data_IF_367098507197
#
_entry.id   IF_367098507197
#
_cell.length_a   1.000
_cell.length_b   1.000
_cell.length_c   1.000
_cell.angle_alpha   90.00
_cell.angle_beta   90.00
_cell.angle_gamma   90.00
#
_symmetry.space_group_name_H-M   'P 1'
#
loop_
_entity.id
_entity.type
_entity.pdbx_description
1 polymer ?
#
# COMPACT_ATOMS: atom_id res chain seq x y z
N UNK A 1 16.52 12.98 15.17
CA UNK A 1 15.30 14.32 14.56
C UNK A 1 15.62 14.22 12.73
N UNK A 2 14.63 14.45 12.33
CA UNK A 2 14.26 14.15 10.82
C UNK A 2 14.99 15.62 10.60
N UNK A 3 15.66 15.50 9.18
CA UNK A 3 16.32 16.65 8.87
C UNK A 3 15.60 18.27 7.78
N UNK A 4 15.50 18.81 8.12
CA UNK A 4 14.06 19.69 7.44
C UNK A 4 14.91 20.53 6.54
N UNK A 5 14.16 20.49 5.62
CA UNK A 5 14.41 21.65 4.01
C UNK A 5 15.49 22.88 4.52
N UNK A 6 15.22 23.65 5.91
CA UNK A 6 15.50 24.65 6.46
C UNK A 6 17.36 24.37 6.87
N UNK A 7 17.20 22.98 7.48
CA UNK A 7 18.16 22.87 8.09
C UNK A 7 19.35 22.24 7.04
N UNK A 8 18.09 22.03 5.78
CA UNK A 8 19.88 21.45 4.81
C UNK A 8 20.28 22.49 3.75
N UNK A 9 19.28 23.61 3.60
CA UNK A 9 19.41 24.69 2.97
C UNK A 9 20.65 25.38 4.00
N UNK A 10 20.67 25.74 5.26
CA UNK A 10 21.33 26.47 5.73
C UNK A 10 22.84 25.88 6.29
N UNK A 11 23.05 24.40 6.16
CA UNK A 11 24.35 23.52 6.12
C UNK A 11 25.01 23.61 4.57
N UNK A 12 24.31 23.59 4.05
CA UNK A 12 25.17 24.39 2.34
C UNK A 12 25.14 26.13 2.45
N UNK A 13 24.52 26.67 2.68
CA UNK A 13 24.78 28.40 3.09
C UNK A 13 26.00 28.60 4.20
N UNK A 14 25.78 27.99 5.15
CA UNK A 14 26.78 28.02 5.66
C UNK A 14 28.65 27.95 5.70
N UNK A 15 28.42 26.34 4.71
CA UNK A 15 29.40 26.31 3.91
C UNK A 15 30.12 27.01 2.57
N UNK A 16 28.97 27.90 1.83
CA UNK A 16 29.49 28.87 0.93
C UNK A 16 29.93 30.34 1.91
N UNK A 17 29.48 30.50 3.30
CA UNK A 17 29.73 31.55 3.75
C UNK A 17 28.88 32.76 3.59
N UNK A 18 27.55 32.18 3.36
CA UNK A 18 26.29 32.99 3.30
C UNK A 18 25.83 33.23 4.36
N UNK A 19 24.61 34.18 4.33
CA UNK A 19 23.39 34.33 5.54
C UNK A 19 22.83 33.25 5.37
N UNK A 20 22.26 32.40 6.37
CA UNK A 20 21.43 31.58 7.06
C UNK A 20 20.24 31.76 6.49
N UNK A 21 19.38 31.26 6.13
CA UNK A 21 17.77 31.55 6.38
C UNK A 21 17.25 31.26 8.02
N UNK A 22 16.23 31.95 8.12
CA UNK A 22 15.21 31.91 9.54
C UNK A 22 13.60 31.02 9.13
N UNK A 23 12.82 30.38 9.85
CA UNK A 23 11.65 29.98 9.53
C UNK A 23 10.83 31.25 9.14
N UNK A 24 10.78 32.56 9.31
CA UNK A 24 9.96 33.79 8.79
C UNK A 24 10.49 34.04 7.57
N UNK A 25 11.96 34.19 6.92
CA UNK A 25 12.23 34.51 5.77
C UNK A 25 12.45 33.38 4.73
N UNK A 26 12.19 31.92 5.03
CA UNK A 26 12.02 31.25 4.18
C UNK A 26 11.32 31.44 3.14
N UNK A 27 10.61 31.43 2.97
CA UNK A 27 9.55 31.74 2.13
C UNK A 27 9.57 33.20 0.85
N UNK A 28 10.22 34.07 1.44
CA UNK A 28 10.83 35.13 0.96
C UNK A 28 12.28 35.57 0.76
N UNK A 29 13.04 34.14 1.02
CA UNK A 29 14.33 34.12 0.31
C UNK A 29 15.15 34.82 -0.87
N UNK A 30 16.45 35.14 -1.15
CA UNK A 30 16.55 35.10 -2.79
C UNK A 30 17.48 35.07 -3.31
N UNK A 31 17.89 35.44 -4.08
CA UNK A 31 19.51 35.62 -4.43
C UNK A 31 19.88 33.90 -4.69
N UNK A 32 20.83 33.76 -3.88
CA UNK A 32 21.52 32.45 -3.48
C UNK A 32 21.14 31.83 -2.62
N UNK A 33 20.24 31.95 -1.88
CA UNK A 33 19.17 31.08 -1.15
C UNK A 33 18.28 30.33 -1.48
N UNK A 34 17.39 31.16 -2.89
CA UNK A 34 16.56 30.27 -3.63
C UNK A 34 17.27 29.46 -4.51
N UNK A 35 18.14 29.90 -5.41
CA UNK A 35 19.10 28.62 -5.85
C UNK A 35 19.36 27.85 -5.20
N UNK A 36 20.08 27.59 -3.93
CA UNK A 36 19.93 26.82 -2.76
C UNK A 36 19.33 26.12 -2.43
N UNK A 37 17.85 26.46 -2.87
CA UNK A 37 16.93 25.61 -2.10
C UNK A 37 16.17 24.88 -3.52
N UNK A 38 16.29 25.44 -4.53
CA UNK A 38 16.27 24.72 -6.11
C UNK A 38 17.00 23.19 -6.34
N UNK A 39 18.41 24.01 -6.07
CA UNK A 39 19.55 22.30 -6.18
C UNK A 39 19.33 21.39 -5.17
N UNK A 40 18.71 21.68 -4.22
CA UNK A 40 18.28 21.03 -2.78
C UNK A 40 17.48 20.17 -4.12
N UNK A 41 16.13 20.92 -4.19
CA UNK A 41 15.28 19.69 -4.58
C UNK A 41 15.88 18.89 -5.82
N UNK A 42 16.72 19.16 -7.06
CA UNK A 42 17.00 18.96 -8.00
C UNK A 42 18.08 17.77 -7.52
N UNK A 43 18.81 17.86 -6.28
CA UNK A 43 19.58 17.13 -6.22
C UNK A 43 18.70 16.06 -5.71
N UNK A 44 17.71 15.82 -4.67
CA UNK A 44 16.92 15.03 -4.77
C UNK A 44 16.24 14.29 -5.60
N UNK A 45 15.79 14.66 -6.83
CA UNK A 45 15.82 14.44 -8.05
C UNK A 45 16.73 13.37 -8.69
N UNK A 46 18.16 14.04 -8.43
CA UNK A 46 19.30 13.03 -9.33
C UNK A 46 19.66 11.71 -8.40
N UNK A 47 19.37 11.93 -6.89
CA UNK A 47 19.64 10.41 -6.32
C UNK A 47 18.25 9.49 -6.79
N UNK A 48 17.47 10.19 -6.73
CA UNK A 48 15.81 9.33 -7.16
C UNK A 48 16.21 8.49 -8.54
N UNK A 49 17.15 9.53 -9.76
CA UNK A 49 17.34 9.03 -11.10
C UNK A 49 18.13 7.83 -10.63
N UNK A 50 19.49 8.04 -10.33
CA UNK A 50 21.06 7.35 -10.22
C UNK A 50 20.59 6.74 -9.34
N UNK A 51 20.03 6.24 -8.10
CA UNK A 51 19.41 5.22 -7.16
C UNK A 51 18.51 4.27 -7.82
N UNK A 52 18.13 4.39 -9.08
CA UNK A 52 16.78 3.93 -9.37
C UNK A 52 16.14 2.50 -9.21
N UNK A 53 17.09 1.54 -7.58
CA UNK A 53 16.61 0.42 -7.33
C UNK A 53 16.99 0.63 -6.05
N UNK A 54 16.52 1.49 -5.40
CA UNK A 54 16.77 1.68 -3.81
C UNK A 54 15.49 1.09 -3.28
N UNK A 55 15.52 0.41 -2.26
CA UNK A 55 14.46 -0.16 -1.60
C UNK A 55 13.38 0.83 -0.89
N UNK A 56 13.95 1.73 -0.51
CA UNK A 56 13.50 2.86 0.48
C UNK A 56 12.25 3.24 -0.86
N UNK A 57 12.68 3.41 -2.06
CA UNK A 57 11.56 4.17 -2.78
C UNK A 57 10.29 3.43 -3.53
N UNK A 58 10.53 2.24 -3.26
CA UNK A 58 9.59 0.78 -3.12
C UNK A 58 8.35 1.45 -2.66
N UNK A 59 7.06 1.23 -3.05
CA UNK A 59 6.03 1.15 -2.12
C UNK A 59 4.79 0.22 -3.15
N UNK A 60 4.22 -0.16 -2.38
CA UNK A 60 2.72 -0.96 -3.12
C UNK A 60 1.65 -0.31 -2.99
N UNK A 61 1.20 -0.26 -3.95
CA UNK A 61 -0.01 0.69 -3.83
C UNK A 61 -1.85 -0.63 -3.95
N UNK A 62 -3.17 -0.28 -3.96
CA UNK A 62 -3.74 -1.33 -4.50
C UNK A 62 -4.83 -0.46 -4.89
N UNK A 63 -5.67 -0.72 -6.15
CA UNK A 63 -6.30 0.46 -6.73
C UNK A 63 -7.71 -1.45 -7.01
N UNK A 64 -8.65 -0.56 -7.01
CA UNK A 64 -9.83 -1.46 -6.53
C UNK A 64 -10.57 -1.02 -8.37
N UNK A 65 -10.83 -2.45 -8.82
CA UNK A 65 -11.16 -2.77 -10.67
C UNK A 65 -13.26 -2.34 -10.54
N UNK A 66 -13.24 -2.03 -11.48
CA UNK A 66 -14.21 -1.44 -11.94
C UNK A 66 -14.67 -2.49 -13.26
N UNK A 67 -16.03 -2.58 -13.24
CA UNK A 67 -16.84 -3.86 -14.31
C UNK A 67 -17.03 -3.09 -15.34
N UNK A 68 -16.10 -3.68 -16.24
CA UNK A 68 -16.27 -3.24 -17.90
C UNK A 68 -15.19 -2.03 -18.09
N UNK A 69 -14.10 -1.92 -16.61
CA UNK A 69 -13.41 -0.83 -17.48
C UNK A 69 -12.03 -1.64 -17.02
N UNK A 70 -11.45 -1.85 -18.58
CA UNK A 70 -10.04 -2.75 -19.07
C UNK A 70 -8.85 -1.73 -18.83
N UNK A 71 -8.73 -0.47 -18.77
CA UNK A 71 -7.77 0.53 -18.50
C UNK A 71 -7.60 1.26 -17.07
N UNK A 72 -6.64 1.35 -16.91
CA UNK A 72 -6.21 1.78 -15.58
C UNK A 72 -5.46 2.60 -15.12
N UNK A 73 -5.05 3.92 -14.78
CA UNK A 73 -3.91 4.80 -14.71
C UNK A 73 -2.95 4.73 -13.68
N UNK A 74 -1.85 4.53 -13.58
CA UNK A 74 -1.07 4.53 -12.56
C UNK A 74 -0.90 6.04 -11.38
N UNK A 75 -0.60 5.86 -10.19
CA UNK A 75 -0.34 6.70 -9.58
C UNK A 75 0.76 7.87 -9.95
N UNK A 76 0.53 9.74 -10.21
CA UNK A 76 0.83 10.65 -10.66
C UNK A 76 2.26 10.54 -10.23
N UNK A 77 2.49 9.95 -8.61
CA UNK A 77 3.53 9.93 -7.94
C UNK A 77 4.68 8.68 -8.72
N UNK A 78 4.17 8.00 -9.83
CA UNK A 78 5.04 6.68 -9.81
C UNK A 78 6.24 7.46 -10.94
N UNK A 79 7.25 6.90 -10.95
CA UNK A 79 8.57 6.61 -11.65
C UNK A 79 8.50 5.41 -12.34
N UNK A 80 8.37 4.23 -11.98
CA UNK A 80 8.55 3.07 -12.81
C UNK A 80 7.99 2.06 -11.93
N UNK A 81 7.40 1.38 -12.39
CA UNK A 81 6.32 0.09 -12.21
C UNK A 81 6.89 -1.26 -12.52
N UNK A 82 6.89 -1.98 -11.43
CA UNK A 82 7.32 -3.78 -11.39
C UNK A 82 6.31 -4.37 -11.74
N UNK A 83 6.16 -4.88 -12.93
CA UNK A 83 5.42 -5.49 -13.52
C UNK A 83 5.13 -7.19 -13.61
N UNK A 84 5.94 -7.22 -12.79
CA UNK A 84 6.04 -8.83 -12.31
C UNK A 84 5.69 -8.92 -10.82
N UNK A 85 5.26 -7.43 -10.40
CA UNK A 85 4.18 -7.44 -8.84
C UNK A 85 3.11 -7.56 -8.71
N UNK A 86 2.56 -7.69 -9.75
CA UNK A 86 0.96 -7.54 -10.39
C UNK A 86 -0.16 -8.60 -9.27
N UNK A 87 -0.43 -8.05 -8.42
CA UNK A 87 -1.49 -8.99 -7.74
C UNK A 87 -2.91 -9.85 -7.65
N UNK A 88 -3.58 -10.09 -8.42
CA UNK A 88 -4.96 -9.77 -8.31
C UNK A 88 -5.51 -10.47 -6.82
N UNK A 89 -6.56 -9.76 -6.10
CA UNK A 89 -7.07 -10.46 -5.28
C UNK A 89 -8.37 -9.80 -4.93
N UNK A 90 -9.68 -10.19 -4.45
CA UNK A 90 -10.86 -10.36 -3.74
C UNK A 90 -11.10 -8.81 -3.37
N UNK A 91 -11.37 -8.06 -3.03
CA UNK A 91 -11.93 -6.74 -2.22
C UNK A 91 -12.37 -6.96 -0.89
N UNK A 92 -11.56 -6.38 0.05
CA UNK A 92 -12.27 -6.42 1.00
C UNK A 92 -13.73 -5.87 1.55
N UNK A 93 -14.19 -6.33 1.66
CA UNK A 93 -15.80 -5.44 1.85
C UNK A 93 -15.91 -4.44 3.02
N UNK A 94 -15.58 -5.19 4.25
CA UNK A 94 -15.48 -4.51 5.46
C UNK A 94 -14.87 -2.96 5.83
N UNK A 95 -15.85 -2.04 6.01
CA UNK A 95 -14.90 -0.59 6.07
C UNK A 95 -14.48 -0.43 8.04
N UNK A 96 -13.24 -0.31 8.10
CA UNK A 96 -12.31 -0.03 9.41
C UNK A 96 -12.87 -2.20 10.15
N UNK A 97 -12.23 -2.93 8.85
CA UNK A 97 -12.09 -4.18 9.83
C UNK A 97 -11.28 -4.22 11.18
N UNK A 98 -10.54 -4.20 10.86
CA UNK A 98 -9.28 -3.57 11.66
C UNK A 98 -9.11 -3.04 13.38
N UNK A 99 -9.91 -1.88 13.34
CA UNK A 99 -10.28 -1.37 14.44
C UNK A 99 -8.97 -0.41 14.59
N UNK A 100 -8.64 -0.13 13.86
CA UNK A 100 -7.00 0.64 14.43
C UNK A 100 -7.10 1.95 15.08
N UNK A 101 -8.11 2.52 14.77
CA UNK A 101 -8.58 4.30 15.78
C UNK A 101 -9.65 4.13 16.39
N UNK A 102 -10.76 3.40 15.80
CA UNK A 102 -12.54 3.47 16.35
C UNK A 102 -12.72 2.26 16.25
N UNK A 103 -14.74 2.27 16.85
CA UNK A 103 -15.29 1.52 15.74
C UNK A 103 -16.20 2.44 14.77
N UNK A 104 -15.84 3.32 14.12
CA UNK A 104 -16.33 3.97 13.41
C UNK A 104 -16.60 3.07 11.83
N UNK A 105 -17.97 3.54 10.99
CA UNK A 105 -18.42 2.56 10.01
C UNK A 105 -19.15 1.40 11.05
N UNK A 106 -19.35 0.81 12.01
CA UNK A 106 -19.54 0.31 12.63
C UNK A 106 -21.24 1.01 13.53
N UNK A 107 -21.66 0.29 13.43
CA UNK A 107 -23.40 0.56 13.88
C UNK A 107 -23.18 -0.28 15.27
N UNK A 108 -23.84 0.24 16.40
CA UNK A 108 -24.17 -0.64 17.53
C UNK A 108 -25.60 -1.03 17.28
N UNK A 109 -25.79 -2.34 17.32
CA UNK A 109 -26.79 -3.40 17.13
C UNK A 109 -27.26 -4.12 18.28
N UNK A 110 -26.65 -3.37 19.62
CA UNK A 110 -27.49 -3.91 20.92
C UNK A 110 -28.96 -3.77 21.13
N UNK A 111 -29.49 -4.87 21.17
CA UNK A 111 -31.47 -5.01 21.44
C UNK A 111 -31.22 -5.56 22.76
N UNK A 112 -32.31 -5.26 23.23
CA UNK A 112 -32.88 -5.89 24.63
C UNK A 112 -32.75 -7.05 24.86
N UNK A 113 -33.17 -7.97 23.29
CA UNK A 113 -32.68 -9.22 23.06
C UNK A 113 -31.47 -10.01 22.76
N UNK A 114 -30.49 -9.23 22.89
CA UNK A 114 -29.37 -10.01 22.43
C UNK A 114 -28.04 -9.17 23.75
N UNK A 115 -28.26 -8.47 24.43
CA UNK A 115 -27.25 -7.58 25.20
C UNK A 115 -28.31 -5.98 25.84
N UNK A 116 -27.55 -5.78 26.98
CA UNK A 116 -27.74 -4.65 27.35
C UNK A 116 -26.62 -3.43 27.15
N UNK A 117 -24.96 -4.24 26.60
CA UNK A 117 -24.44 -3.23 27.10
C UNK A 117 -23.95 -2.20 25.55
N UNK A 118 -22.82 -1.78 25.36
CA UNK A 118 -22.44 -0.82 24.55
C UNK A 118 -21.02 -1.39 23.67
N UNK A 119 -20.90 -1.52 22.72
CA UNK A 119 -19.33 -1.66 21.79
C UNK A 119 -18.91 -0.29 22.23
N UNK A 120 -17.49 -1.19 22.80
CA UNK A 120 -16.37 0.44 22.83
C UNK A 120 -15.45 -0.30 22.17
N UNK A 121 -14.21 0.86 22.18
CA UNK A 121 -12.77 0.72 21.18
C UNK A 121 -12.02 0.77 22.50
N UNK A 122 -11.51 -0.78 22.11
CA UNK A 122 -10.08 -0.83 23.37
C UNK A 122 -8.98 -0.63 22.70
N UNK A 123 -8.02 0.61 22.98
CA UNK A 123 -6.96 0.78 22.62
C UNK A 123 -5.72 0.03 22.62
N UNK A 124 -5.78 -1.06 23.51
CA UNK A 124 -4.77 -1.93 24.20
C UNK A 124 -3.91 -2.29 22.19
N UNK A 125 -2.91 -2.77 22.46
CA UNK A 125 -2.52 -3.21 21.05
C UNK A 125 -2.85 -2.34 19.57
N UNK A 126 -3.00 -2.96 18.93
CA UNK A 126 -3.40 -1.79 17.45
C UNK A 126 -4.88 -1.74 17.04
N UNK A 127 -5.63 -1.31 18.50
CA UNK A 127 -6.82 -1.38 18.63
C UNK A 127 -7.63 -2.71 18.59
N UNK A 128 -8.42 -2.35 18.98
CA UNK A 128 -9.93 -3.67 19.28
C UNK A 128 -11.51 -3.20 19.42
N UNK A 129 -12.40 -3.91 18.77
CA UNK A 129 -14.01 -3.87 19.23
C UNK A 129 -13.83 -4.81 20.72
N UNK A 130 -13.82 -4.01 21.56
CA UNK A 130 -14.64 -4.81 22.94
C UNK A 130 -15.88 -4.82 22.63
N UNK A 131 -16.39 -5.90 22.81
CA UNK A 131 -17.96 -6.62 22.93
C UNK A 131 -18.33 -6.95 24.55
N UNK A 132 -19.01 -6.68 25.47
CA UNK A 132 -19.47 -6.92 26.63
C UNK A 132 -21.21 -7.03 26.49
N UNK A 133 -22.02 -8.25 26.47
CA UNK A 133 -23.13 -8.42 26.09
C UNK A 133 -23.59 -7.24 25.56
N UNK A 134 -23.30 -7.15 23.91
CA UNK A 134 -22.98 -5.95 23.03
C UNK A 134 -23.33 -6.65 21.34
N UNK A 135 -23.56 -6.15 20.85
CA UNK A 135 -23.80 -6.24 19.37
C UNK A 135 -23.27 -5.07 18.67
N UNK A 136 -22.39 -5.29 17.02
CA UNK A 136 -22.10 -4.60 16.19
C UNK A 136 -22.66 -5.03 14.80
N UNK A 137 -23.52 -4.21 13.66
CA UNK A 137 -23.24 -4.16 12.65
C UNK A 137 -22.90 -3.52 11.53
N UNK A 138 -22.39 -3.88 10.38
CA UNK A 138 -22.01 -3.25 9.59
C UNK A 138 -22.67 -3.78 8.11
N UNK A 139 -23.46 -2.90 7.47
CA UNK A 139 -23.98 -3.04 6.00
C UNK A 139 -22.97 -3.22 4.69
N UNK A 140 -23.07 -4.44 4.19
CA UNK A 140 -22.28 -4.11 2.90
C UNK A 140 -22.84 -4.48 1.78
N UNK A 141 -22.01 -3.96 0.35
CA UNK A 141 -22.63 -4.13 -0.76
C UNK A 141 -21.93 -5.72 -1.26
N UNK A 142 -22.80 -6.57 -1.76
CA UNK A 142 -22.63 -7.45 -2.02
C UNK A 142 -22.43 -8.10 -3.58
N UNK A 143 -22.78 -9.40 -4.69
CA UNK A 143 -23.43 -9.58 -5.67
C UNK A 143 -23.75 -10.62 -4.94
N UNK A 144 -25.44 -10.68 -5.76
CA UNK A 144 -26.28 -11.58 -5.41
C UNK A 144 -26.07 -13.54 -6.28
N UNK A 145 -25.78 -14.08 -4.45
CA UNK A 145 -25.38 -15.69 -5.59
C UNK A 145 -24.08 -15.89 -5.37
N UNK A 146 -23.24 -14.92 -4.98
CA UNK A 146 -21.79 -15.00 -4.92
C UNK A 146 -21.37 -15.58 -3.30
N UNK A 147 -20.73 -16.68 -3.30
CA UNK A 147 -19.89 -16.95 -1.83
C UNK A 147 -18.91 -16.34 -1.16
N UNK A 148 -19.18 -15.98 -0.10
CA UNK A 148 -18.12 -15.01 0.70
C UNK A 148 -17.37 -15.60 1.75
N UNK A 149 -16.29 -15.13 2.12
CA UNK A 149 -15.54 -16.07 3.12
C UNK A 149 -15.67 -14.60 4.42
N UNK A 150 -16.43 -14.98 5.53
CA UNK A 150 -16.48 -14.25 6.84
C UNK A 150 -15.16 -14.97 7.78
N UNK A 151 -14.07 -14.34 8.12
CA UNK A 151 -13.18 -13.98 9.11
C UNK A 151 -13.26 -13.23 10.07
N UNK A 152 -13.25 -13.34 11.67
CA UNK A 152 -13.72 -12.94 12.77
C UNK A 152 -12.36 -13.53 14.00
N UNK A 153 -11.34 -12.61 14.05
CA UNK A 153 -10.25 -12.90 15.00
C UNK A 153 -10.70 -12.31 16.68
N UNK A 154 -10.76 -13.25 17.01
CA UNK A 154 -10.79 -12.64 18.83
C UNK A 154 -9.48 -13.09 19.60
N UNK A 155 -8.90 -11.69 20.18
CA UNK A 155 -7.52 -12.20 20.86
C UNK A 155 -8.07 -12.51 22.44
N UNK A 156 -8.96 -11.28 23.04
CA UNK A 156 -8.84 -11.99 24.54
C UNK A 156 -10.44 -11.93 25.14
N UNK A 157 -10.48 -12.75 25.86
CA UNK A 157 -12.16 -13.53 26.28
C UNK A 157 -11.59 -13.19 27.87
N UNK A 158 -12.80 -12.78 28.54
CA UNK A 158 -12.35 -12.59 29.96
C UNK A 158 -12.59 -14.19 31.03
N UNK A 159 -12.89 -14.99 30.51
CA UNK A 159 -13.20 -16.21 30.66
C UNK A 159 -13.42 -16.98 29.39
N UNK A 160 -12.83 -18.05 29.68
CA UNK A 160 -12.56 -19.42 28.49
C UNK A 160 -14.22 -19.94 28.77
N UNK A 161 -14.79 -20.52 27.88
CA UNK A 161 -16.22 -21.21 27.43
C UNK A 161 -16.82 -19.45 26.80
N UNK A 162 -16.62 -18.64 26.68
CA UNK A 162 -17.80 -17.58 25.74
C UNK A 162 -17.61 -17.17 24.95
N UNK A 163 -19.10 -17.51 23.88
CA UNK A 163 -19.35 -17.58 22.43
C UNK A 163 -19.79 -15.71 21.63
N UNK A 164 -18.82 -16.07 20.83
CA UNK A 164 -19.08 -15.10 19.38
C UNK A 164 -20.08 -15.27 18.66
N UNK A 165 -21.45 -14.72 18.29
CA UNK A 165 -22.05 -15.29 17.32
C UNK A 165 -21.84 -14.44 16.51
N UNK A 166 -21.71 -14.61 14.91
CA UNK A 166 -21.31 -13.73 13.61
C UNK A 166 -22.71 -14.00 12.75
N UNK A 167 -23.50 -13.25 12.94
CA UNK A 167 -24.59 -13.65 11.73
C UNK A 167 -24.66 -12.74 10.42
N UNK A 168 -25.01 -13.09 9.24
CA UNK A 168 -25.25 -12.37 8.35
C UNK A 168 -26.31 -13.11 7.45
N UNK A 169 -27.11 -11.55 6.74
CA UNK A 169 -28.44 -12.03 6.51
C UNK A 169 -28.43 -10.17 5.70
N UNK A 170 -30.26 -9.84 5.64
CA UNK A 170 -30.83 -8.46 4.73
C UNK A 170 -30.97 -7.58 6.05
N UNK A 171 -30.92 -7.59 7.35
CA UNK A 171 -30.72 -6.33 8.25
C UNK A 171 -29.86 -7.02 9.38
N UNK A 172 -29.68 -6.00 10.26
CA UNK A 172 -28.43 -6.36 11.00
C UNK A 172 -29.15 -7.51 11.86
N UNK A 173 -29.01 -8.45 12.55
CA UNK A 173 -29.23 -9.65 13.52
C UNK A 173 -30.05 -11.18 12.80
N UNK A 174 -30.28 -10.51 11.26
CA UNK A 174 -30.99 -11.59 10.16
C UNK A 174 -29.65 -12.97 9.85
N UNK A 175 -30.32 -13.60 10.23
CA UNK A 175 -29.07 -14.92 9.65
C UNK A 175 -30.23 -15.89 8.70
N UNK A 176 -30.50 -15.18 7.49
CA UNK A 176 -30.39 -15.39 5.98
C UNK A 176 -29.77 -15.87 5.19
N UNK A 177 -28.42 -15.67 5.47
CA UNK A 177 -26.92 -16.11 4.80
C UNK A 177 -26.30 -17.05 5.80
N UNK A 178 -26.39 -16.49 7.26
CA UNK A 178 -25.26 -16.95 8.21
C UNK A 178 -25.60 -16.79 9.05
N UNK A 179 -25.26 -18.25 10.01
CA UNK A 179 -25.88 -18.06 11.56
C UNK A 179 -24.60 -18.86 12.10
N UNK A 180 -23.35 -18.08 12.48
CA UNK A 180 -22.11 -19.39 13.04
C UNK A 180 -21.71 -18.86 14.19
N UNK A 181 -21.09 -19.74 15.00
CA UNK A 181 -20.49 -19.22 16.65
C UNK A 181 -19.37 -19.93 16.93
N UNK A 182 -18.67 -18.82 16.79
CA UNK A 182 -17.17 -19.10 17.53
C UNK A 182 -17.00 -19.25 19.46
N UNK A 183 -16.65 -20.38 19.86
CA UNK A 183 -16.38 -20.44 21.51
C UNK A 183 -14.89 -20.09 21.21
N UNK A 184 -14.65 -19.78 22.28
CA UNK A 184 -13.75 -19.16 22.59
C UNK A 184 -13.06 -19.98 23.82
N UNK A 185 -12.22 -21.00 23.21
CA UNK A 185 -11.72 -21.76 24.32
C UNK A 185 -9.88 -21.36 25.18
N UNK A 186 -9.33 -20.27 24.60
CA UNK A 186 -8.45 -20.41 25.26
C UNK A 186 -8.06 -18.67 25.56
N UNK A 187 -8.10 -18.17 26.29
CA UNK A 187 -7.74 -17.09 27.03
C UNK A 187 -6.08 -16.61 26.37
N UNK A 188 -6.17 -15.32 25.86
CA UNK A 188 -4.93 -14.60 25.13
C UNK A 188 -4.27 -15.45 24.48
N UNK A 189 -5.29 -16.55 23.41
CA UNK A 189 -4.88 -17.17 22.13
C UNK A 189 -5.63 -16.35 21.26
N UNK A 190 -5.28 -15.99 19.93
CA UNK A 190 -5.96 -15.66 19.00
C UNK A 190 -6.89 -16.77 18.50
N UNK A 191 -8.34 -16.88 18.83
CA UNK A 191 -9.56 -17.30 18.16
C UNK A 191 -10.18 -17.07 16.76
N UNK A 192 -10.11 -18.22 15.94
CA UNK A 192 -10.47 -17.41 14.51
C UNK A 192 -12.05 -18.39 13.70
N UNK A 193 -13.14 -17.27 13.57
CA UNK A 193 -14.02 -18.21 12.98
C UNK A 193 -13.28 -18.18 11.34
N UNK A 194 -13.57 -18.71 10.80
CA UNK A 194 -13.43 -18.93 9.49
C UNK A 194 -14.37 -19.63 8.77
N UNK A 195 -15.67 -18.57 7.92
CA UNK A 195 -16.72 -19.47 7.57
C UNK A 195 -17.17 -18.95 6.31
N UNK A 196 -17.80 -19.40 5.22
CA UNK A 196 -18.32 -19.59 4.38
C UNK A 196 -20.16 -18.61 3.90
N UNK A 197 -20.54 -17.69 3.33
CA UNK A 197 -22.18 -17.92 2.63
C UNK A 197 -22.11 -17.06 1.40
N UNK A 198 -23.53 -17.67 1.40
CA UNK A 198 -24.11 -16.90 -0.05
C UNK A 198 -24.90 -15.71 0.07
N UNK A 199 -24.21 -14.97 -0.33
CA UNK A 199 -25.21 -13.76 -0.22
C UNK A 199 -26.80 -13.77 -0.67
N UNK A 200 -27.73 -13.60 -0.67
CA UNK A 200 -28.58 -13.24 -1.29
C UNK A 200 -29.42 -12.54 -1.61
N UNK A 201 -28.74 -11.31 -1.19
CA UNK A 201 -29.52 -9.50 -1.20
C UNK A 201 -27.90 -9.11 -2.18
N UNK A 202 -28.08 -8.10 -2.48
CA UNK A 202 -27.03 -6.87 -2.78
C UNK A 202 -26.65 -6.18 -1.75
N UNK A 203 -27.96 -5.98 -0.32
CA UNK A 203 -27.56 -5.05 0.59
C UNK A 203 -27.51 -6.51 1.56
N UNK A 204 -26.05 -6.92 2.39
CA UNK A 204 -26.25 -7.85 3.20
C UNK A 204 -25.46 -6.87 4.56
N UNK A 205 -25.75 -7.27 5.51
CA UNK A 205 -25.34 -7.07 6.80
C UNK A 205 -25.01 -8.13 7.55
N UNK A 206 -22.76 -7.91 8.45
CA UNK A 206 -22.90 -8.42 8.86
C UNK A 206 -23.10 -8.37 10.40
N UNK A 207 -23.18 -8.68 11.29
CA UNK A 207 -23.22 -8.53 12.76
C UNK A 207 -22.41 -9.31 13.73
N UNK A 208 -21.73 -8.48 14.13
CA UNK A 208 -20.60 -9.48 15.19
C UNK A 208 -21.92 -9.19 16.64
N UNK A 209 -21.39 -10.43 17.77
CA UNK A 209 -22.20 -10.85 18.99
C UNK A 209 -21.50 -11.46 19.65
N UNK A 210 -21.82 -10.43 21.13
CA UNK A 210 -21.51 -11.49 22.18
C UNK A 210 -22.69 -10.95 23.20
N UNK A 211 -23.08 -12.41 23.24
CA UNK A 211 -23.92 -12.70 24.59
C UNK A 211 -23.88 -12.44 25.87
N UNK A 212 -22.82 -12.37 26.22
CA UNK A 212 -22.20 -12.92 27.64
C UNK A 212 -21.59 -12.00 28.16
N UNK A 213 -21.93 -11.65 29.24
CA UNK A 213 -21.47 -10.41 30.41
C UNK A 213 -19.73 -10.22 30.18
N UNK A 214 -19.00 -10.91 29.98
CA UNK A 214 -17.55 -11.50 29.90
C UNK A 214 -16.83 -10.09 28.31
N UNK A 215 -16.04 -9.31 28.97
CA UNK A 215 -15.32 -8.86 28.11
C UNK A 215 -14.71 -9.53 26.84
N UNK A 216 -15.02 -9.23 25.37
CA UNK A 216 -14.54 -9.96 24.03
C UNK A 216 -13.76 -8.93 23.16
N UNK A 217 -12.60 -9.05 23.22
CA UNK A 217 -11.69 -8.41 22.11
C UNK A 217 -11.67 -8.68 20.78
N UNK A 218 -12.42 -8.06 20.04
CA UNK A 218 -12.02 -8.72 18.32
C UNK A 218 -11.55 -7.99 17.19
N UNK A 219 -10.17 -8.44 17.26
CA UNK A 219 -8.99 -8.19 16.36
C UNK A 219 -9.22 -7.40 15.20
N UNK A 220 -9.86 -8.67 14.56
CA UNK A 220 -10.45 -8.08 12.95
C UNK A 220 -11.86 -8.92 12.93
N UNK A 221 -12.70 -7.98 11.67
CA UNK A 221 -13.47 -8.49 10.97
C UNK A 221 -13.24 -8.57 9.39
N UNK A 222 -13.21 -9.53 8.82
CA UNK A 222 -13.33 -9.55 7.41
C UNK A 222 -14.05 -10.14 6.58
N UNK A 223 -14.77 -9.85 5.55
CA UNK A 223 -15.68 -10.15 4.72
C UNK A 223 -14.94 -9.94 3.06
N UNK A 224 -14.79 -11.34 2.01
CA UNK A 224 -14.10 -10.89 0.78
C UNK A 224 -14.71 -12.03 -0.19
N UNK A 225 -14.90 -12.20 -1.32
CA UNK A 225 -14.87 -13.37 -2.01
C UNK A 225 -14.53 -14.74 -1.78
N UNK A 226 -14.79 -15.46 -1.69
CA UNK A 226 -14.22 -16.96 -1.82
C UNK A 226 -13.94 -17.51 -3.23
N UNK A 227 -14.77 -17.07 -3.61
CA UNK A 227 -14.37 -17.80 -5.35
C UNK A 227 -13.04 -17.07 -6.10
N UNK A 228 -13.00 -16.11 -5.54
CA UNK A 228 -11.47 -15.16 -5.85
C UNK A 228 -10.18 -15.79 -5.06
N UNK A 229 -9.61 -16.40 -5.47
CA UNK A 229 -8.50 -16.46 -5.59
C UNK A 229 -7.06 -15.86 -5.57
N UNK A 230 -6.56 -15.02 -4.88
CA UNK A 230 -5.79 -14.45 -4.97
C UNK A 230 -4.47 -15.05 -6.02
N UNK A 231 -4.06 -14.36 -6.93
CA UNK A 231 -3.75 -14.73 -7.96
C UNK A 231 -1.94 -13.46 -8.49
N UNK A 232 -1.11 -14.41 -8.92
CA UNK A 232 -0.40 -13.28 -9.66
C UNK A 232 -0.78 -12.75 -11.27
N UNK A 233 -0.41 -12.15 -12.04
CA UNK A 233 -0.83 -11.79 -13.06
C UNK A 233 0.58 -11.83 -14.12
N UNK A 234 -0.25 -12.38 -15.24
CA UNK A 234 1.22 -12.59 -16.24
C UNK A 234 1.29 -11.12 -16.82
N UNK A 235 2.35 -10.76 -16.86
CA UNK A 235 2.85 -9.54 -17.87
C UNK A 235 3.29 -9.87 -18.83
N UNK A 236 2.37 -8.83 -20.08
CA UNK A 236 2.54 -9.06 -21.01
C UNK A 236 2.91 -7.75 -21.97
N UNK A 237 3.73 -7.65 -23.48
CA UNK A 237 3.92 -6.34 -23.56
C UNK A 237 2.68 -5.95 -24.91
N UNK A 238 2.50 -4.87 -24.94
CA UNK A 238 1.12 -4.47 -25.67
C UNK A 238 1.50 -4.82 -27.25
N UNK A 239 2.57 -5.17 -27.76
CA UNK A 239 2.77 -6.00 -29.22
C UNK A 239 2.02 -7.09 -28.90
N UNK A 240 2.48 -8.36 -27.86
CA UNK A 240 1.62 -9.33 -27.98
C UNK A 240 0.34 -9.14 -27.50
N UNK A 241 0.07 -8.50 -26.71
CA UNK A 241 -1.57 -8.05 -26.57
C UNK A 241 -2.27 -7.71 -27.75
N UNK A 242 -1.74 -6.96 -28.61
CA UNK A 242 -2.27 -6.48 -29.92
C UNK A 242 -2.40 -7.84 -31.04
N UNK A 243 -1.41 -8.50 -30.86
CA UNK A 243 -1.44 -9.82 -31.76
C UNK A 243 -2.24 -10.77 -31.03
N UNK A 244 -2.80 -11.05 -29.69
CA UNK A 244 -3.42 -12.47 -29.32
C UNK A 244 -4.41 -12.12 -28.59
N UNK A 245 -4.79 -10.69 -27.63
CA UNK A 245 -5.74 -10.69 -26.84
C UNK A 245 -6.82 -9.52 -27.31
N UNK A 246 -6.33 -8.32 -28.14
CA UNK A 246 -6.71 -7.02 -28.76
C UNK A 246 -8.05 -7.64 -29.25
N UNK A 247 -8.51 -8.33 -30.05
CA UNK A 247 -9.66 -9.29 -30.44
C UNK A 247 -10.61 -10.08 -29.59
N UNK A 248 -10.05 -10.79 -28.67
CA UNK A 248 -10.90 -11.05 -27.86
C UNK A 248 -11.46 -10.12 -26.62
N UNK A 249 -10.42 -9.10 -26.36
CA UNK A 249 -11.20 -7.88 -25.72
C UNK A 249 -12.06 -7.36 -25.83
N UNK A 250 -12.57 -7.03 -27.46
CA UNK A 250 -13.53 -6.25 -27.80
C UNK A 250 -14.31 -5.90 -26.65
N UNK A 251 -14.95 -4.77 -26.12
CA UNK A 251 -16.44 -4.91 -25.40
C UNK A 251 -17.59 -5.13 -25.77
N UNK A 252 -17.95 -5.18 -27.42
CA UNK A 252 -18.90 -5.81 -27.97
C UNK A 252 -19.16 -7.49 -28.05
N UNK A 253 -18.05 -8.03 -27.91
CA UNK A 253 -18.10 -9.39 -27.38
C UNK A 253 -18.54 -9.82 -25.64
N UNK A 254 -19.10 -10.54 -25.58
CA UNK A 254 -19.27 -11.09 -24.22
C UNK A 254 -18.08 -11.70 -23.65
N UNK A 255 -17.59 -12.33 -24.37
CA UNK A 255 -16.34 -13.17 -24.26
C UNK A 255 -14.91 -12.19 -23.76
N UNK A 256 -15.51 -10.90 -24.10
CA UNK A 256 -13.90 -10.04 -23.28
C UNK A 256 -14.23 -9.45 -22.31
N UNK A 257 -15.17 -10.05 -21.42
CA UNK A 257 -15.19 -10.27 -19.89
C UNK A 257 -15.18 -11.36 -19.02
N UNK A 258 -14.12 -11.23 -18.10
CA UNK A 258 -14.00 -12.41 -17.23
C UNK A 258 -13.09 -11.56 -15.94
N UNK A 259 -12.46 -12.96 -15.20
CA UNK A 259 -11.56 -12.37 -14.12
C UNK A 259 -9.97 -12.14 -15.14
N UNK A 260 -9.59 -11.03 -14.31
CA UNK A 260 -8.44 -10.44 -14.90
C UNK A 260 -7.20 -11.60 -14.84
N UNK A 261 -6.93 -11.93 -15.78
CA UNK A 261 -5.19 -12.99 -15.87
C UNK A 261 -3.81 -12.10 -16.27
N UNK A 262 -3.72 -11.33 -17.10
CA UNK A 262 -2.73 -10.47 -17.83
C UNK A 262 -2.70 -8.97 -17.57
N UNK A 263 -2.04 -8.34 -17.07
CA UNK A 263 -1.26 -6.96 -17.27
C UNK A 263 -0.68 -6.50 -18.28
N UNK A 264 -1.14 -5.65 -19.02
CA UNK A 264 -0.17 -5.26 -20.21
C UNK A 264 -0.08 -3.95 -20.19
N UNK A 265 1.22 -3.93 -20.28
CA UNK A 265 2.22 -2.15 -20.57
C UNK A 265 1.83 -1.72 -20.94
N UNK A 266 1.31 -0.32 -21.22
CA UNK A 266 1.00 0.70 -22.47
C UNK A 266 2.35 1.32 -22.98
N UNK A 267 2.21 1.42 -24.43
CA UNK A 267 3.51 2.78 -24.55
C UNK A 267 3.69 3.81 -23.82
N UNK A 268 2.50 4.72 -23.74
CA UNK A 268 2.38 5.80 -22.99
C UNK A 268 3.14 5.93 -21.49
N UNK A 269 3.32 4.88 -20.98
CA UNK A 269 3.57 4.55 -19.28
C UNK A 269 2.99 5.04 -18.52
N UNK A 270 1.62 5.73 -18.79
CA UNK A 270 0.82 6.25 -17.95
C UNK A 270 -0.14 5.59 -17.45
N UNK A 271 -0.89 4.41 -18.07
CA UNK A 271 -1.55 3.49 -17.83
C UNK A 271 -1.47 2.03 -17.90
N UNK A 272 -2.05 1.45 -17.51
CA UNK A 272 -1.99 -0.45 -17.81
C UNK A 272 -3.05 -1.09 -18.20
N UNK A 273 -3.34 -1.93 -19.32
CA UNK A 273 -4.71 -2.80 -19.48
C UNK A 273 -4.92 -4.22 -19.01
N UNK A 274 -6.02 -4.53 -18.65
CA UNK A 274 -6.25 -6.11 -18.38
C UNK A 274 -6.99 -7.07 -19.18
N UNK A 275 -6.53 -7.83 -19.17
CA UNK A 275 -7.11 -8.80 -20.46
C UNK A 275 -7.43 -10.38 -19.43
N UNK A 276 -8.76 -11.01 -19.37
CA UNK A 276 -9.69 -10.30 -20.09
C UNK A 276 -10.27 -8.74 -19.11
N UNK A 277 -10.97 -8.32 -19.57
CA UNK A 277 -11.24 -7.01 -18.89
C UNK A 277 -12.32 -7.29 -17.41
N UNK A 278 -12.69 -6.97 -16.49
CA UNK A 278 -13.10 -6.66 -15.32
C UNK A 278 -14.61 -7.67 -15.61
N UNK A 279 -15.72 -8.50 -15.69
CA UNK A 279 -16.31 -8.99 -15.85
C UNK A 279 -17.66 -9.07 -14.88
N UNK A 280 -16.78 -8.65 -13.35
CA UNK A 280 -17.73 -8.49 -12.24
C UNK A 280 -16.81 -7.60 -11.44
N UNK A 281 -17.77 -7.00 -10.17
CA UNK A 281 -16.92 -6.33 -9.31
C UNK A 281 -16.08 -6.58 -8.43
N UNK A 282 -15.96 -6.03 -7.31
CA UNK A 282 -15.34 -6.87 -5.92
C UNK A 282 -13.66 -7.55 -6.09
N UNK A 283 -13.38 -7.06 -7.39
CA UNK A 283 -11.66 -7.48 -7.36
C UNK A 283 -10.92 -5.79 -6.98
N UNK A 284 -9.70 -6.41 -6.46
CA UNK A 284 -8.22 -5.39 -5.86
C UNK A 284 -7.29 -5.93 -7.04
N UNK A 285 -6.74 -5.22 -7.55
CA UNK A 285 -4.80 -5.34 -7.94
C UNK A 285 -4.12 -5.02 -7.09
N UNK A 286 -3.12 -5.53 -6.63
CA UNK A 286 -1.72 -4.98 -5.58
C UNK A 286 -0.80 -4.97 -6.51
N UNK A 287 -0.08 -3.74 -6.53
CA UNK A 287 1.61 -3.98 -7.49
C UNK A 287 2.20 -3.33 -6.46
N UNK A 288 3.53 -3.18 -6.96
CA UNK A 288 4.86 -2.51 -6.71
C UNK A 288 5.25 -1.21 -7.69
N UNK A 289 5.97 -0.25 -6.92
CA UNK A 289 6.55 0.75 -8.02
C UNK A 289 6.95 1.59 -7.28
N UNK A 290 7.96 2.22 -7.91
CA UNK A 290 9.20 3.22 -7.15
C UNK A 290 8.60 4.43 -7.69
N UNK A 291 8.41 5.77 -6.26
CA UNK A 291 7.94 6.96 -6.51
C UNK A 291 9.01 7.38 -6.79
N UNK A 292 8.29 8.84 -7.64
CA UNK A 292 9.47 10.24 -7.72
C UNK A 292 9.28 10.82 -6.13
N UNK A 293 10.01 11.57 -6.13
CA UNK A 293 10.42 12.80 -4.44
C UNK A 293 9.41 14.44 -5.61
N UNK A 294 9.11 14.28 -4.31
CA UNK A 294 7.80 15.67 -4.40
C UNK A 294 9.03 16.29 -3.90
N UNK A 295 8.68 17.94 -4.58
CA UNK A 295 9.46 18.71 -4.01
C UNK A 295 9.49 19.36 -2.54
N UNK A 296 10.53 19.97 -1.99
CA UNK A 296 10.14 20.38 -0.80
C UNK A 296 10.36 21.68 -0.66
N UNK A 297 8.91 22.29 -0.04
CA UNK A 297 8.52 23.46 -0.40
C UNK A 297 8.38 25.05 0.93
N UNK A 298 8.30 23.69 2.06
CA UNK A 298 7.87 24.51 3.27
C UNK A 298 9.25 24.24 3.78
N UNK A 299 9.31 24.73 4.70
CA UNK A 299 11.15 24.97 5.66
C UNK A 299 11.45 24.13 6.67
N UNK A 300 9.84 23.84 7.00
CA UNK A 300 9.58 22.11 7.86
C UNK A 300 9.71 21.08 7.54
N UNK A 301 9.54 20.96 5.41
CA UNK A 301 9.60 19.91 4.97
C UNK A 301 10.76 18.89 5.23
N UNK A 302 10.58 17.58 5.38
CA UNK A 302 11.60 16.48 5.41
C UNK A 302 11.58 15.63 3.94
N UNK A 303 12.85 15.55 3.55
CA UNK A 303 13.32 14.36 2.42
C UNK A 303 12.48 13.22 2.89
N UNK A 304 11.79 12.53 2.00
CA UNK A 304 11.35 10.84 2.03
C UNK A 304 12.73 10.02 2.33
N UNK A 305 13.80 10.75 2.01
CA UNK A 305 14.97 10.11 2.10
C UNK A 305 15.50 9.68 4.19
N UNK A 306 15.97 8.94 4.75
CA UNK A 306 16.66 9.10 5.84
C UNK A 306 17.62 10.01 6.47
N UNK A 307 17.71 10.20 7.17
CA UNK A 307 19.00 11.25 7.36
C UNK A 307 20.13 11.05 7.52
N UNK A 308 20.89 9.71 7.34
CA UNK A 308 21.63 9.17 6.83
C UNK A 308 22.65 9.86 5.58
N UNK A 309 21.63 9.66 4.76
CA UNK A 309 21.67 10.43 3.05
C UNK A 309 22.06 12.13 3.01
N UNK A 310 21.57 12.86 4.38
CA UNK A 310 21.24 14.30 4.17
C UNK A 310 23.03 14.57 3.25
N UNK A 311 23.82 13.86 3.65
CA UNK A 311 25.22 14.29 3.35
C UNK A 311 25.18 14.56 2.10
N UNK A 312 24.85 13.11 1.49
CA UNK A 312 24.79 13.06 -0.19
C UNK A 312 23.78 14.12 -0.94
N UNK A 313 23.00 14.50 -0.43
CA UNK A 313 22.05 15.48 -1.03
C UNK A 313 22.59 17.15 -0.74
N UNK A 314 23.84 17.34 0.33
CA UNK A 314 24.61 18.48 0.53
C UNK A 314 25.41 18.49 -0.83
N UNK A 315 25.84 17.55 -0.94
CA UNK A 315 27.56 17.21 -1.97
C UNK A 315 26.87 17.66 -3.27
N UNK A 316 25.68 17.18 -3.68
CA UNK A 316 25.47 17.33 -4.70
C UNK A 316 24.77 18.63 -5.14
N UNK A 317 23.73 19.16 -3.96
CA UNK A 317 23.20 20.85 -4.03
C UNK A 317 24.54 21.55 -4.20
N UNK A 318 25.88 20.99 -3.52
CA UNK A 318 27.36 22.05 -3.63
C UNK A 318 27.64 22.63 -5.44
N UNK A 319 27.54 20.82 -5.75
CA UNK A 319 27.82 21.07 -7.27
C UNK A 319 27.71 22.17 -7.83
N UNK A 320 25.55 21.56 -7.38
CA UNK A 320 25.21 23.36 -8.61
C UNK A 320 25.26 24.35 -8.25
N UNK A 321 25.31 24.50 -6.99
CA UNK A 321 26.13 25.77 -5.99
C UNK A 321 27.00 26.25 -6.45
N UNK A 322 28.40 25.63 -6.62
CA UNK A 322 29.98 26.28 -7.41
C UNK A 322 29.83 26.40 -8.70
N UNK A 323 28.91 25.26 -9.88
CA UNK A 323 28.86 25.85 -11.36
C UNK A 323 27.98 26.94 -11.30
N UNK A 324 26.89 27.48 -10.29
CA UNK A 324 26.33 28.94 -10.55
C UNK A 324 27.03 30.02 -10.01
N UNK A 325 28.56 29.39 -8.91
CA UNK A 325 29.92 30.63 -9.10
C UNK A 325 30.47 30.67 -9.78
N UNK A 326 30.53 29.65 -10.77
CA UNK A 326 31.68 29.57 -12.23
C UNK A 326 33.24 29.25 -11.18
N UNK A 327 32.96 28.29 -10.32
CA UNK A 327 33.88 27.88 -9.77
C UNK A 327 34.05 26.35 -9.86
N UNK A 328 34.57 25.68 -10.98
CA UNK A 328 34.84 24.18 -11.41
C UNK A 328 35.40 23.27 -10.33
N UNK A 329 36.47 23.93 -10.02
CA UNK A 329 37.39 23.06 -9.32
C UNK A 329 36.86 22.41 -7.54
N UNK A 330 35.60 23.67 -7.00
CA UNK A 330 35.29 23.40 -5.97
C UNK A 330 34.17 22.50 -6.51
N UNK A 331 33.13 22.77 -7.32
CA UNK A 331 32.06 21.45 -8.34
C UNK A 331 32.53 20.24 -8.54
N UNK A 332 34.05 20.30 -8.82
CA UNK A 332 34.74 19.16 -9.04
C UNK A 332 35.23 17.70 -7.97
N UNK A 333 35.38 18.69 -7.05
CA UNK A 333 35.61 17.90 -5.54
C UNK A 333 34.11 17.70 -4.98
N UNK A 334 32.59 18.46 -5.11
CA UNK A 334 31.72 17.91 -4.56
C UNK A 334 31.13 16.70 -5.60
N UNK A 335 31.16 16.96 -6.60
CA UNK A 335 31.01 15.70 -7.44
C UNK A 335 31.25 14.35 -7.28
N UNK A 336 32.54 14.76 -7.17
CA UNK A 336 33.67 13.05 -6.98
C UNK A 336 33.24 12.65 -5.19
N UNK A 337 32.73 13.42 -4.11
CA UNK A 337 32.60 13.21 -3.27
C UNK A 337 31.02 12.88 -3.37
N UNK A 338 30.07 13.21 -3.86
CA UNK A 338 28.40 12.55 -4.42
C UNK A 338 29.04 11.33 -4.62
N UNK A 339 29.73 11.31 -5.86
CA UNK A 339 29.77 9.26 -6.89
C UNK A 339 30.30 8.48 -5.46
N UNK A 340 31.35 8.86 -5.47
CA UNK A 340 31.73 7.94 -3.80
C UNK A 340 30.20 7.76 -2.79
N UNK A 341 29.93 8.63 -2.23
CA UNK A 341 28.82 8.01 -1.52
C UNK A 341 27.35 7.50 -2.07
N UNK A 342 27.19 7.79 -3.52
CA UNK A 342 26.27 7.41 -3.94
C UNK A 342 26.57 5.54 -4.29
N UNK A 343 28.23 5.55 -4.73
CA UNK A 343 28.36 4.16 -4.85
C UNK A 343 28.11 3.08 -3.52
N UNK A 344 28.21 3.89 -2.47
CA UNK A 344 28.18 3.48 -0.93
C UNK A 344 26.83 2.83 -0.64
N UNK A 345 25.91 4.09 -1.42
CA UNK A 345 24.67 3.89 -0.78
C UNK A 345 23.71 2.90 -1.98
N UNK A 346 24.42 2.53 -3.00
CA UNK A 346 23.77 1.29 -3.53
C UNK A 346 24.32 0.02 -3.73
N UNK A 347 25.82 0.22 -3.06
CA UNK A 347 26.20 -0.27 -2.43
C UNK A 347 25.59 -1.73 -0.74
N UNK A 348 25.33 -0.33 -0.27
CA UNK A 348 24.37 -0.50 1.18
C UNK A 348 22.74 -1.23 0.57
N UNK A 349 22.32 -0.81 -0.44
CA UNK A 349 20.96 -0.80 -0.63
C UNK A 349 20.73 -1.51 -2.31
N UNK A 350 21.99 -2.02 -2.40
CA UNK A 350 22.00 -2.63 -3.76
C UNK A 350 21.06 -4.31 -3.29
N UNK A 351 20.25 -4.93 -4.06
CA UNK A 351 19.99 -6.30 -4.23
C UNK A 351 21.11 -7.08 -4.35
N UNK A 352 20.97 -7.96 -3.49
CA UNK A 352 22.10 -8.80 -3.61
C UNK A 352 21.61 -10.09 -4.82
N UNK A 353 20.73 -9.99 -5.50
CA UNK A 353 19.86 -10.57 -6.70
C UNK A 353 21.09 -10.66 -7.77
N UNK A 354 22.04 -9.96 -7.96
CA UNK A 354 23.10 -10.10 -9.23
C UNK A 354 24.02 -11.01 -8.81
N UNK A 355 24.30 -12.18 -7.38
CA UNK A 355 25.04 -12.58 -6.88
C UNK A 355 24.08 -14.17 -7.98
N UNK A 356 22.71 -14.49 -7.44
CA UNK A 356 22.25 -15.57 -7.61
C UNK A 356 22.52 -15.88 -9.30
N UNK A 357 22.58 -14.95 -10.35
CA UNK A 357 22.94 -14.79 -11.47
C UNK A 357 24.08 -15.06 -12.14
N UNK A 358 25.20 -14.86 -11.39
CA UNK A 358 26.28 -15.24 -11.39
C UNK A 358 26.82 -17.11 -11.45
N UNK A 359 25.92 -17.73 -10.25
CA UNK A 359 25.93 -19.00 -10.07
C UNK A 359 25.02 -19.83 -11.20
N UNK A 360 24.15 -19.10 -11.87
CA UNK A 360 23.36 -20.27 -12.67
C UNK A 360 24.15 -19.92 -13.76
N UNK A 361 24.85 -19.08 -14.29
CA UNK A 361 25.64 -18.88 -15.75
C UNK A 361 27.03 -19.81 -15.53
N UNK A 362 27.52 -19.85 -14.46
CA UNK A 362 28.58 -21.01 -14.28
C UNK A 362 28.04 -22.26 -14.42
N UNK A 363 26.66 -22.61 -13.88
CA UNK A 363 26.14 -24.32 -14.42
C UNK A 363 25.93 -24.37 -15.80
N UNK A 364 25.32 -23.57 -16.83
CA UNK A 364 25.26 -23.81 -17.81
C UNK A 364 26.25 -23.51 -18.77
N UNK A 365 27.43 -23.34 -18.44
CA UNK A 365 28.91 -23.04 -19.49
C UNK A 365 29.28 -24.43 -19.06
N UNK A 366 29.18 -25.46 -17.76
CA UNK A 366 29.58 -26.30 -17.50
C UNK A 366 29.48 -27.87 -18.08
N UNK A 367 28.10 -27.48 -18.94
CA UNK A 367 27.19 -28.60 -19.10
C UNK A 367 27.61 -28.65 -21.26
N UNK A 368 28.32 -28.05 -21.34
CA UNK A 368 28.44 -28.09 -22.85
C UNK A 368 29.85 -28.22 -23.09
N UNK A 369 30.43 -28.70 -22.34
CA UNK A 369 31.98 -29.29 -22.99
C UNK A 369 32.23 -31.08 -22.36
N UNK A 370 31.44 -31.80 -22.87
CA UNK A 370 31.51 -33.10 -23.00
C UNK A 370 31.00 -33.81 -24.53
#
# INVERSE_FOLDING_TARGET
>A
MATTYLVLSNRILRELNEVEMTSSNFSSSRGIQTAVKDFLNKSVHDIYNEGAEIPLLHTTTTQALQVGDGEYDFPSNMRRVDFESFFLKPTELITNGEFTSAISSWTNATTGAVGEGTPAYNSGGNGRLRLNDAAVSQAITTIKNKTYKAQVRVIDSASGGSSLAVKVGNAAHATTDLSATLTVTNYGEGNILDTTFTASQVATYITVINSDANNMDVDYVRVSRSDIAPKKLASITYDTYLQTNKVSDDVNLSSAFGLPAKVIRKPDYESFLLSPIPGEGEYTISYDYFTTHTDLSAHGDTMGLPDRFAPLIIDRSKYYTYMLRSDPQHAQLADRDYQRKLKLLKTDYGTHADYMRTDTIAESITTTVI
#
